data_IF_708124400370
#
_entry.id   IF_708124400370
#
_cell.length_a   1.000
_cell.length_b   1.000
_cell.length_c   1.000
_cell.angle_alpha   90.00
_cell.angle_beta   90.00
_cell.angle_gamma   90.00
#
_symmetry.space_group_name_H-M   'P 1'
#
loop_
_entity.id
_entity.type
_entity.pdbx_description
1 polymer ?
#
# COMPACT_ATOMS: atom_id res chain seq x y z
N UNK A 1 11.35 8.82 22.89
CA UNK A 1 11.74 9.40 21.76
C UNK A 1 10.86 7.66 20.62
N UNK A 2 11.84 6.84 20.95
CA UNK A 2 11.16 5.21 19.75
C UNK A 2 9.63 5.46 19.46
N UNK A 3 8.78 5.70 20.93
CA UNK A 3 7.10 5.83 20.10
C UNK A 3 7.22 6.98 19.34
N UNK A 4 7.63 8.22 19.25
CA UNK A 4 7.61 9.01 18.31
C UNK A 4 8.16 8.89 16.94
N UNK A 5 9.18 8.27 16.78
CA UNK A 5 9.69 7.70 15.43
C UNK A 5 8.88 6.89 15.06
N UNK A 6 8.37 5.95 16.06
CA UNK A 6 7.49 4.70 14.92
C UNK A 6 5.92 5.05 14.66
N UNK A 7 5.65 6.31 15.43
CA UNK A 7 3.98 6.72 14.94
C UNK A 7 4.56 7.24 13.62
N UNK A 8 5.94 8.21 13.88
CA UNK A 8 5.76 9.00 12.38
C UNK A 8 6.39 7.73 11.08
N UNK A 9 6.94 6.58 11.56
CA UNK A 9 7.38 5.75 10.21
C UNK A 9 5.57 5.13 10.27
N UNK A 10 4.84 4.86 10.57
CA UNK A 10 3.35 4.48 10.42
C UNK A 10 2.48 5.48 9.87
N UNK A 11 2.73 6.66 9.57
CA UNK A 11 1.70 7.99 9.74
C UNK A 11 2.28 7.83 8.34
N UNK A 12 3.69 8.36 7.75
CA UNK A 12 4.45 8.56 6.62
C UNK A 12 4.39 7.09 5.62
N UNK A 13 4.03 6.00 6.17
CA UNK A 13 3.58 4.69 5.06
C UNK A 13 2.27 4.85 4.83
N UNK A 14 1.41 5.25 5.93
CA UNK A 14 0.49 5.13 5.18
C UNK A 14 -0.59 6.73 4.43
N UNK A 15 0.24 7.59 4.61
CA UNK A 15 0.46 8.50 3.83
C UNK A 15 0.83 8.68 2.20
N UNK A 16 1.73 7.19 1.88
CA UNK A 16 2.16 7.43 0.58
C UNK A 16 1.43 6.09 0.36
N UNK A 17 0.99 4.85 0.91
CA UNK A 17 -0.15 4.43 0.71
C UNK A 17 -1.19 5.05 0.22
N UNK A 18 -1.74 6.17 0.51
CA UNK A 18 -3.51 6.78 0.40
C UNK A 18 -2.91 7.58 -0.97
N UNK A 19 -1.50 8.05 -1.22
CA UNK A 19 -1.43 8.77 -2.21
C UNK A 19 -1.17 7.77 -3.19
N UNK A 20 -0.72 6.85 -3.04
CA UNK A 20 -0.92 6.17 -4.14
C UNK A 20 -2.28 5.14 -4.55
N UNK A 21 -3.25 4.65 -3.80
CA UNK A 21 -4.63 5.01 -4.01
C UNK A 21 -5.05 5.93 -4.93
N UNK A 22 -4.50 7.15 -4.59
CA UNK A 22 -5.01 8.22 -5.15
C UNK A 22 -4.94 8.14 -6.64
N UNK A 23 -3.86 8.56 -7.05
CA UNK A 23 -2.92 8.16 -8.19
C UNK A 23 -3.59 6.47 -8.77
N UNK A 24 -3.31 5.79 -7.85
CA UNK A 24 -4.16 4.48 -8.77
C UNK A 24 -5.77 4.77 -9.69
N UNK A 25 -6.26 5.65 -8.54
CA UNK A 25 -8.14 5.98 -8.94
C UNK A 25 -7.96 6.88 -9.91
N UNK A 26 -7.02 7.71 -10.18
CA UNK A 26 -7.49 8.97 -11.07
C UNK A 26 -6.86 8.32 -12.10
N UNK A 27 -5.78 8.05 -12.42
CA UNK A 27 -4.90 7.18 -13.41
C UNK A 27 -5.50 6.18 -13.88
N UNK A 28 -6.21 4.93 -13.47
CA UNK A 28 -7.60 4.36 -13.64
C UNK A 28 -8.63 4.45 -14.10
N UNK A 29 -8.98 5.81 -13.71
CA UNK A 29 -10.56 6.46 -13.93
C UNK A 29 -10.45 7.43 -15.10
N UNK A 30 -9.27 8.52 -15.10
CA UNK A 30 -9.51 9.31 -15.92
C UNK A 30 -10.06 10.52 -15.11
N UNK A 31 -9.87 10.35 -13.83
CA UNK A 31 -10.39 11.25 -12.63
C UNK A 31 -10.03 12.89 -13.11
N UNK A 32 -10.39 13.82 -13.00
CA UNK A 32 -10.18 14.86 -12.80
C UNK A 32 -9.90 15.66 -14.19
N UNK A 33 -10.46 15.04 -15.20
CA UNK A 33 -9.99 14.79 -16.76
C UNK A 33 -8.43 14.83 -17.14
N UNK A 34 -7.52 13.81 -16.08
CA UNK A 34 -6.51 13.06 -16.53
C UNK A 34 -6.69 12.09 -17.52
N UNK A 35 -5.30 11.87 -18.06
CA UNK A 35 -5.44 11.20 -18.98
C UNK A 35 -5.35 9.34 -18.19
N UNK A 36 -5.67 8.62 -18.88
CA UNK A 36 -5.45 7.27 -18.20
C UNK A 36 -4.25 6.95 -18.13
N UNK A 37 -3.97 6.50 -17.29
CA UNK A 37 -2.49 6.15 -17.58
C UNK A 37 -3.02 4.12 -16.74
N UNK A 38 -2.11 3.48 -17.61
CA UNK A 38 -2.07 2.14 -17.37
C UNK A 38 -1.01 1.72 -16.18
N UNK A 39 -0.02 2.23 -15.96
CA UNK A 39 1.26 2.50 -14.88
C UNK A 39 1.00 2.79 -13.27
N UNK A 40 -0.49 3.36 -13.41
CA UNK A 40 -1.01 4.41 -12.18
C UNK A 40 -0.56 2.76 -11.17
N UNK A 41 -0.95 1.74 -11.27
CA UNK A 41 -0.55 0.89 -10.37
C UNK A 41 0.66 0.53 -9.98
N UNK A 42 1.81 0.69 -10.43
CA UNK A 42 3.08 0.47 -9.92
C UNK A 42 4.09 1.78 -9.01
N UNK A 43 3.01 2.44 -7.92
CA UNK A 43 3.37 2.98 -6.93
C UNK A 43 2.42 1.84 -5.81
N UNK A 44 2.20 0.80 -6.20
CA UNK A 44 1.54 0.26 -4.97
C UNK A 44 2.41 -1.04 -4.96
N UNK A 45 3.11 -1.60 -5.85
CA UNK A 45 3.91 -2.32 -5.96
C UNK A 45 5.12 -2.43 -4.61
N UNK A 46 6.02 -1.32 -5.25
CA UNK A 46 7.00 -1.45 -3.77
C UNK A 46 6.72 -1.36 -2.54
N UNK A 47 5.49 -0.83 -1.87
CA UNK A 47 4.76 -0.77 -1.00
C UNK A 47 4.21 -1.57 -0.48
N UNK A 48 4.02 -2.74 -1.48
CA UNK A 48 3.10 -3.89 -1.45
C UNK A 48 4.37 -4.97 -0.83
N UNK A 49 5.42 -4.58 -0.98
CA UNK A 49 6.58 -5.42 -0.36
C UNK A 49 6.39 -6.12 0.96
N UNK A 50 6.67 -7.60 1.22
CA UNK A 50 7.15 -8.45 0.25
C UNK A 50 6.15 -9.13 -0.18
N UNK A 51 4.70 -8.81 -0.16
CA UNK A 51 3.82 -9.28 -0.19
C UNK A 51 3.20 -9.48 -2.14
N UNK A 52 4.28 -8.74 -2.41
CA UNK A 52 3.45 -8.13 -4.26
C UNK A 52 4.57 -9.49 -4.79
N UNK A 53 5.78 -9.71 -3.92
CA UNK A 53 6.71 -10.89 -4.74
C UNK A 53 6.26 -12.25 -4.55
N UNK A 54 5.54 -12.32 -3.54
CA UNK A 54 4.85 -14.01 -3.39
C UNK A 54 3.52 -13.91 -4.23
N UNK A 55 3.46 -13.66 -5.63
CA UNK A 55 2.76 -14.08 -6.54
C UNK A 55 2.92 -13.65 -7.75
N UNK A 56 2.66 -14.70 -8.97
CA UNK A 56 3.45 -14.20 -10.50
C UNK A 56 2.98 -13.59 -10.62
N UNK A 57 3.22 -12.09 -10.76
CA UNK A 57 3.37 -10.75 -11.72
C UNK A 57 2.19 -10.74 -12.49
N UNK A 58 0.87 -11.14 -11.85
CA UNK A 58 -0.57 -10.33 -12.23
C UNK A 58 -1.08 -10.99 -13.23
N UNK A 59 -0.14 -12.04 -13.90
CA UNK A 59 -1.13 -12.95 -15.13
C UNK A 59 -2.73 -13.38 -14.52
N UNK A 60 -2.87 -13.39 -13.37
CA UNK A 60 -4.49 -13.49 -12.65
C UNK A 60 -5.54 -12.44 -13.03
N UNK A 61 -6.97 -12.39 -12.80
CA UNK A 61 -7.42 -11.76 -12.96
C UNK A 61 -7.53 -10.97 -11.24
N UNK A 62 -6.78 -11.42 -10.46
CA UNK A 62 -6.58 -11.11 -9.31
C UNK A 62 -5.72 -10.35 -9.06
N UNK A 63 -4.91 -10.45 -10.16
CA UNK A 63 -3.62 -9.73 -9.48
C UNK A 63 -3.77 -8.10 -9.02
N UNK A 64 -4.15 -7.45 -9.74
CA UNK A 64 -5.16 -6.24 -9.40
C UNK A 64 -5.61 -5.53 -7.93
N UNK A 65 -6.38 -6.67 -7.64
CA UNK A 65 -7.00 -6.66 -6.16
C UNK A 65 -5.49 -6.86 -5.25
N UNK A 66 -4.65 -7.63 -5.77
CA UNK A 66 -3.34 -8.43 -4.86
C UNK A 66 -2.64 -7.32 -4.59
N UNK A 67 -2.01 -6.53 -5.46
CA UNK A 67 -1.55 -5.22 -5.49
C UNK A 67 -2.25 -4.31 -4.62
N UNK A 68 -3.07 -3.88 -4.53
CA UNK A 68 -4.09 -3.11 -4.31
C UNK A 68 -4.28 -2.54 -2.53
N UNK A 69 -3.90 -4.42 -2.60
CA UNK A 69 -4.53 -4.98 -0.77
C UNK A 69 -3.01 -5.05 -0.06
N UNK A 70 -1.69 -5.50 -0.96
CA UNK A 70 -0.79 -6.10 -0.38
C UNK A 70 0.07 -4.98 0.87
N UNK A 71 -0.06 -3.76 0.42
CA UNK A 71 0.43 -2.82 1.34
C UNK A 71 -0.25 -2.73 2.85
N UNK A 72 -1.85 -2.66 2.78
CA UNK A 72 -2.71 -2.93 3.51
C UNK A 72 -1.63 -4.00 4.99
N UNK A 73 -1.26 -5.71 4.32
CA UNK A 73 -0.43 -6.59 4.72
C UNK A 73 0.47 -5.97 5.84
N UNK A 74 1.31 -5.13 5.40
CA UNK A 74 2.25 -4.09 6.11
C UNK A 74 1.66 -3.77 7.04
N UNK A 75 1.21 -2.56 6.96
CA UNK A 75 -0.21 -2.11 7.83
C UNK A 75 -0.63 -2.52 8.88
N UNK A 76 -1.10 -3.43 8.65
CA UNK A 76 -2.00 -4.61 9.67
C UNK A 76 -0.66 -5.12 10.45
N UNK A 77 0.05 -5.78 10.10
CA UNK A 77 1.52 -6.33 11.00
C UNK A 77 2.13 -5.15 11.58
N UNK A 78 2.37 -4.32 11.06
CA UNK A 78 2.98 -3.00 12.46
C UNK A 78 1.94 -2.89 13.18
N UNK A 79 0.50 -2.95 12.89
CA UNK A 79 -0.57 -2.88 13.86
C UNK A 79 -0.52 -3.91 14.75
N UNK A 80 -0.55 -5.32 14.32
CA UNK A 80 -0.44 -6.40 15.35
C UNK A 80 0.71 -6.08 16.67
N UNK A 81 2.03 -6.21 15.63
CA UNK A 81 3.40 -6.13 16.71
C UNK A 81 3.17 -4.64 17.56
N UNK A 82 2.47 -3.36 17.46
CA UNK A 82 2.01 -2.71 18.81
C UNK A 82 1.36 -3.17 19.50
N UNK A 83 0.23 -3.86 19.49
CA UNK A 83 -0.88 -4.55 20.23
C UNK A 83 0.06 -5.34 20.97
N UNK A 84 0.30 -6.56 20.29
CA UNK A 84 1.35 -7.18 21.70
C UNK A 84 2.56 -6.69 22.42
N UNK A 85 3.12 -5.64 22.22
CA UNK A 85 4.10 -5.02 23.15
C UNK A 85 3.61 -3.65 23.73
N UNK A 86 1.72 -2.96 23.23
CA UNK A 86 1.49 -2.49 24.34
C UNK A 86 0.50 -3.14 25.15
N UNK A 87 0.35 -4.60 25.64
CA UNK A 87 -0.42 -5.51 25.74
C UNK A 87 0.85 -6.29 27.35
N UNK A 88 1.31 -6.19 26.89
CA UNK A 88 3.17 -6.66 28.19
C UNK A 88 3.32 -6.23 28.91
#
# INVERSE_FOLDING_TARGET
>A
MAYRLYQLVIWAYAAGYLFALTVFAVGTWGLMGAERDPLAGVFLLPLGLPWTLLWDNGEGPHGPWLALTAPLGNLLLIGAVRRTFAAG
#
